data_IF_483784553431
#
_entry.id   IF_483784553431
#
_cell.length_a   1.000
_cell.length_b   1.000
_cell.length_c   1.000
_cell.angle_alpha   90.00
_cell.angle_beta   90.00
_cell.angle_gamma   90.00
#
_symmetry.space_group_name_H-M   'P 1'
#
loop_
_entity.id
_entity.type
_entity.pdbx_description
1 polymer ?
#
# COMPACT_ATOMS: atom_id res chain seq x y z
N UNK A 1 -51.93 73.05 35.36
CA UNK A 1 -50.56 72.75 34.42
C UNK A 1 -49.07 72.19 35.54
N UNK A 2 -48.51 71.05 35.26
CA UNK A 2 -47.39 70.42 35.16
C UNK A 2 -47.16 68.89 35.20
N UNK A 3 -46.73 68.66 34.26
CA UNK A 3 -46.30 67.08 33.88
C UNK A 3 -44.83 66.72 34.71
N UNK A 4 -44.96 66.11 35.68
CA UNK A 4 -43.14 65.23 35.87
C UNK A 4 -43.32 63.83 35.89
N UNK A 5 -42.77 63.56 34.55
CA UNK A 5 -42.30 61.88 34.49
C UNK A 5 -41.08 61.70 35.35
N UNK A 6 -41.12 60.37 35.97
CA UNK A 6 -39.54 59.70 36.11
C UNK A 6 -39.79 58.33 35.56
N UNK A 7 -37.97 59.04 34.31
CA UNK A 7 -37.77 57.70 33.76
C UNK A 7 -36.79 56.69 34.67
N UNK A 8 -36.92 55.31 34.44
CA UNK A 8 -35.72 54.49 33.95
C UNK A 8 -34.37 54.80 34.40
N UNK A 9 -33.92 53.99 35.17
CA UNK A 9 -32.71 53.09 35.20
C UNK A 9 -31.98 52.46 35.83
N UNK A 10 -32.21 50.62 35.58
CA UNK A 10 -31.38 49.65 36.01
C UNK A 10 -30.39 49.60 35.69
N UNK A 11 -29.00 49.03 36.29
CA UNK A 11 -27.97 48.92 36.35
C UNK A 11 -27.61 47.82 34.68
N UNK A 12 -27.45 48.28 33.92
CA UNK A 12 -26.54 47.12 32.66
C UNK A 12 -25.21 46.92 33.48
N UNK A 13 -24.72 46.33 33.86
CA UNK A 13 -23.13 45.97 33.98
C UNK A 13 -22.83 44.52 34.03
N UNK A 14 -21.71 43.82 33.14
CA UNK A 14 -20.61 43.01 33.06
C UNK A 14 -21.57 41.81 32.24
N UNK A 15 -21.75 41.95 31.10
CA UNK A 15 -21.54 40.63 30.09
C UNK A 15 -20.56 40.77 29.12
N UNK A 16 -20.07 41.86 28.70
CA UNK A 16 -19.09 41.92 28.03
C UNK A 16 -17.51 41.36 27.80
N UNK A 17 -17.38 41.16 29.35
CA UNK A 17 -15.68 40.58 29.74
C UNK A 17 -15.52 39.12 29.13
N UNK A 18 -16.64 38.69 29.75
CA UNK A 18 -16.79 36.84 29.83
C UNK A 18 -16.60 36.49 28.27
N UNK A 19 -17.12 36.70 26.90
CA UNK A 19 -17.19 36.23 25.66
C UNK A 19 -15.58 36.61 25.36
N UNK A 20 -14.88 37.67 25.18
CA UNK A 20 -13.62 37.69 24.76
C UNK A 20 -12.81 36.56 25.01
N UNK A 21 -12.78 36.51 26.58
CA UNK A 21 -11.64 35.39 27.41
C UNK A 21 -12.14 34.06 26.81
N UNK A 22 -12.97 34.02 26.25
CA UNK A 22 -13.52 32.20 25.98
C UNK A 22 -13.42 32.02 24.79
N UNK A 23 -13.73 33.54 23.88
CA UNK A 23 -13.21 32.97 22.63
C UNK A 23 -11.67 32.95 22.68
N UNK A 24 -11.00 33.76 23.34
CA UNK A 24 -9.22 33.03 23.11
C UNK A 24 -8.90 31.83 23.40
N UNK A 25 -9.64 31.96 24.64
CA UNK A 25 -9.30 30.89 25.04
C UNK A 25 -9.20 28.99 24.06
N UNK A 26 -10.65 29.15 23.16
CA UNK A 26 -11.13 28.16 22.43
C UNK A 26 -10.22 28.12 20.98
N UNK A 27 -9.40 29.59 20.42
CA UNK A 27 -8.84 29.53 19.68
C UNK A 27 -7.29 29.48 20.17
N UNK A 28 -6.39 29.46 20.93
CA UNK A 28 -5.34 28.78 21.84
C UNK A 28 -5.34 27.47 21.45
N UNK A 29 -6.61 26.88 22.11
CA UNK A 29 -6.75 25.37 22.70
C UNK A 29 -7.21 24.52 20.87
N UNK A 30 -7.68 25.52 19.75
CA UNK A 30 -7.65 24.50 18.51
C UNK A 30 -6.02 24.76 17.60
N UNK A 31 -5.80 26.06 17.94
CA UNK A 31 -3.87 25.62 17.61
C UNK A 31 -3.02 24.96 18.15
N UNK A 32 -3.26 24.88 19.74
CA UNK A 32 -2.07 23.84 20.24
C UNK A 32 -3.04 21.93 19.70
N UNK A 33 -4.06 22.01 19.32
CA UNK A 33 -4.78 21.08 18.91
C UNK A 33 -4.25 20.51 17.14
N UNK A 34 -4.12 22.06 16.42
CA UNK A 34 -3.61 21.73 14.98
C UNK A 34 -2.36 21.62 14.98
N UNK A 35 -1.21 21.87 16.00
CA UNK A 35 -0.17 21.68 16.02
C UNK A 35 0.38 20.18 16.63
N UNK A 36 -0.80 19.78 17.72
CA UNK A 36 0.07 18.27 18.03
C UNK A 36 -0.84 17.77 16.47
N UNK A 37 -1.80 17.84 15.89
CA UNK A 37 -2.21 17.44 14.90
C UNK A 37 -1.18 16.89 13.46
N UNK A 38 -0.52 17.52 13.47
CA UNK A 38 0.20 18.33 12.46
C UNK A 38 2.22 17.32 12.77
N UNK A 39 1.78 17.41 14.26
CA UNK A 39 3.33 16.67 14.50
C UNK A 39 3.00 15.34 14.85
N UNK A 40 1.96 15.00 14.56
CA UNK A 40 1.65 13.01 14.84
C UNK A 40 1.41 13.07 13.55
N UNK A 41 1.02 13.64 12.18
CA UNK A 41 1.20 13.85 11.05
C UNK A 41 2.46 13.30 10.47
N UNK A 42 3.58 14.17 10.98
CA UNK A 42 4.68 14.24 10.72
C UNK A 42 5.42 13.04 11.13
N UNK A 43 5.41 12.38 12.67
CA UNK A 43 5.99 11.23 13.21
C UNK A 43 5.49 10.10 12.54
N UNK A 44 4.17 10.29 11.82
CA UNK A 44 3.63 9.15 11.00
C UNK A 44 4.68 9.00 10.00
N UNK A 45 4.59 9.71 9.36
CA UNK A 45 5.28 9.91 7.82
C UNK A 45 6.53 9.48 8.42
N UNK A 46 7.39 9.54 9.37
CA UNK A 46 8.91 9.57 9.73
C UNK A 46 8.88 8.23 9.93
N UNK A 47 8.19 7.24 10.78
CA UNK A 47 7.96 5.92 11.02
C UNK A 47 7.68 4.82 9.76
N UNK A 48 6.89 5.93 9.18
CA UNK A 48 6.22 4.74 8.03
C UNK A 48 7.37 4.91 6.50
N UNK A 49 8.16 6.00 6.70
CA UNK A 49 10.08 6.04 5.59
C UNK A 49 10.48 5.38 6.29
N UNK A 50 10.89 5.47 7.67
CA UNK A 50 11.68 4.26 8.64
C UNK A 50 11.82 3.02 8.11
N UNK A 51 10.60 2.25 8.55
CA UNK A 51 9.77 1.01 8.07
C UNK A 51 10.14 0.67 7.31
N UNK A 52 9.85 1.33 5.45
CA UNK A 52 10.29 0.96 4.35
C UNK A 52 11.73 0.86 4.20
N UNK A 53 12.57 1.89 4.81
CA UNK A 53 14.17 1.77 4.55
C UNK A 53 14.26 0.60 5.10
N UNK A 54 14.08 -0.17 6.25
CA UNK A 54 14.48 -1.01 6.77
C UNK A 54 13.86 -2.02 6.27
N UNK A 55 12.83 -2.61 5.46
CA UNK A 55 12.70 -3.21 4.42
C UNK A 55 13.35 -3.39 2.86
N UNK A 56 13.50 -2.08 2.50
CA UNK A 56 14.90 -2.17 1.43
C UNK A 56 15.87 -2.83 1.96
N UNK A 57 16.80 -2.35 2.98
CA UNK A 57 17.91 -2.79 3.50
C UNK A 57 17.80 -4.50 3.82
N UNK A 58 16.63 -4.90 3.53
CA UNK A 58 16.54 -6.63 3.71
C UNK A 58 17.86 -7.15 2.37
N UNK A 59 18.59 -8.11 3.04
CA UNK A 59 19.70 -8.86 2.26
C UNK A 59 18.78 -9.50 1.50
N UNK A 60 17.68 -10.22 1.29
CA UNK A 60 16.81 -11.08 0.63
C UNK A 60 16.17 -10.29 -0.52
N UNK A 61 16.11 -10.98 -1.77
CA UNK A 61 16.48 -10.58 -3.14
C UNK A 61 14.63 -10.39 -3.14
N UNK A 62 14.14 -11.07 -2.78
CA UNK A 62 12.61 -10.99 -2.66
C UNK A 62 12.27 -11.18 -1.13
N UNK A 63 11.08 -10.45 -0.82
CA UNK A 63 10.91 -10.90 0.50
C UNK A 63 9.37 -11.54 0.58
N UNK A 64 9.78 -12.46 1.81
CA UNK A 64 8.30 -13.15 1.38
C UNK A 64 7.53 -12.94 3.02
N UNK A 65 5.90 -12.73 2.85
CA UNK A 65 4.83 -13.28 3.80
C UNK A 65 4.00 -13.95 3.57
N UNK A 66 4.02 -14.14 4.51
CA UNK A 66 2.40 -15.03 4.68
C UNK A 66 1.54 -15.64 5.61
N UNK A 67 0.22 -15.57 5.08
CA UNK A 67 -1.15 -15.27 5.60
C UNK A 67 -1.54 -16.12 6.03
N UNK A 68 -2.78 -16.26 7.05
CA UNK A 68 -3.60 -17.30 7.13
C UNK A 68 -5.11 -16.84 7.39
N UNK A 69 -5.97 -16.17 6.13
CA UNK A 69 -6.68 -15.08 6.79
C UNK A 69 -8.02 -15.74 7.01
N UNK A 70 -8.30 -16.94 7.11
CA UNK A 70 -9.38 -17.65 7.06
C UNK A 70 -10.97 -17.26 5.87
N UNK A 71 -11.59 -17.95 6.15
CA UNK A 71 -12.99 -17.42 5.06
C UNK A 71 -12.48 -17.79 4.01
N UNK A 72 -12.74 -18.97 4.06
CA UNK A 72 -12.22 -20.22 2.09
C UNK A 72 -10.97 -19.86 1.63
N UNK A 73 -10.20 -18.78 2.68
CA UNK A 73 -8.66 -18.74 1.99
C UNK A 73 -7.74 -19.49 3.22
N UNK A 74 -7.24 -20.59 2.33
CA UNK A 74 -5.91 -21.26 3.32
C UNK A 74 -4.67 -20.57 3.78
N UNK A 75 -4.14 -20.10 2.62
CA UNK A 75 -3.05 -19.78 2.59
C UNK A 75 -2.50 -18.41 1.46
N UNK A 76 -2.40 -17.03 2.02
CA UNK A 76 -1.88 -15.94 1.07
C UNK A 76 -0.06 -16.30 1.32
N UNK A 77 0.25 -16.26 0.23
CA UNK A 77 1.84 -15.76 -0.07
C UNK A 77 1.85 -14.80 -0.81
N UNK A 78 2.88 -13.82 0.17
CA UNK A 78 3.13 -12.41 -0.73
C UNK A 78 4.63 -12.18 -1.43
N UNK A 79 4.51 -11.90 -2.54
CA UNK A 79 6.24 -11.93 -2.50
C UNK A 79 6.34 -10.73 -3.28
N UNK A 80 7.62 -10.22 -2.18
CA UNK A 80 8.13 -8.67 -2.71
C UNK A 80 9.12 -8.83 -3.32
N UNK A 81 8.71 -7.65 -4.28
CA UNK A 81 10.67 -7.72 -5.03
C UNK A 81 10.57 -5.47 -5.00
N UNK A 82 11.96 -5.60 -4.22
CA UNK A 82 12.12 -3.89 -3.91
C UNK A 82 12.90 -3.65 -5.16
N UNK A 83 12.52 -2.33 -5.96
CA UNK A 83 13.01 -2.09 -7.18
C UNK A 83 14.69 -1.85 -7.24
N UNK A 84 14.93 -1.60 -6.20
CA UNK A 84 16.61 -1.77 -5.83
C UNK A 84 17.15 -3.35 -6.19
N UNK A 85 16.50 -4.60 -6.28
CA UNK A 85 16.57 -5.30 -5.93
C UNK A 85 16.31 -6.23 -7.67
N UNK A 86 15.71 -5.83 -8.19
CA UNK A 86 15.61 -5.90 -9.68
C UNK A 86 16.71 -6.46 -10.79
N UNK A 87 17.64 -5.80 -10.61
CA UNK A 87 18.81 -5.54 -11.39
C UNK A 87 19.17 -6.99 -10.57
N UNK A 88 19.32 -7.37 -9.64
CA UNK A 88 20.26 -8.57 -8.77
C UNK A 88 18.82 -9.75 -9.62
N UNK A 89 17.91 -9.99 -9.39
CA UNK A 89 17.23 -11.06 -9.93
C UNK A 89 17.11 -11.40 -11.47
N UNK A 90 16.97 -10.38 -12.11
CA UNK A 90 17.22 -11.00 -13.63
C UNK A 90 18.44 -11.34 -14.24
N UNK A 91 19.99 -10.72 -13.22
CA UNK A 91 20.87 -12.15 -13.02
C UNK A 91 20.79 -13.00 -12.69
N UNK A 92 20.26 -13.31 -11.48
CA UNK A 92 20.22 -14.69 -10.70
C UNK A 92 19.67 -15.99 -12.00
N UNK A 93 18.50 -15.11 -11.78
CA UNK A 93 16.87 -16.39 -12.03
C UNK A 93 16.59 -15.78 -13.62
N UNK A 94 15.84 -16.82 -14.47
CA UNK A 94 15.98 -16.24 -15.80
C UNK A 94 14.53 -17.37 -16.06
N UNK A 95 13.57 -16.82 -16.68
CA UNK A 95 12.70 -17.99 -17.11
C UNK A 95 13.53 -18.59 -18.60
N UNK A 96 13.72 -19.95 -18.67
CA UNK A 96 13.59 -20.31 -20.00
C UNK A 96 12.62 -20.06 -21.29
N UNK A 97 12.70 -20.43 -22.15
CA UNK A 97 11.89 -20.38 -23.25
C UNK A 97 10.76 -20.91 -22.96
N UNK A 98 10.52 -22.14 -22.50
CA UNK A 98 9.04 -22.76 -22.56
C UNK A 98 8.24 -22.08 -21.60
N UNK A 99 9.15 -21.72 -20.11
CA UNK A 99 8.64 -21.71 -18.97
C UNK A 99 7.97 -19.27 -19.46
N UNK A 100 8.81 -19.12 -20.37
CA UNK A 100 8.26 -17.84 -20.88
C UNK A 100 7.37 -17.97 -21.78
N UNK A 101 7.10 -18.63 -22.59
CA UNK A 101 6.09 -18.97 -23.56
C UNK A 101 4.53 -18.93 -22.73
N UNK A 102 5.00 -19.75 -21.84
CA UNK A 102 3.56 -20.46 -20.52
C UNK A 102 3.19 -19.28 -19.82
N UNK A 103 3.81 -18.60 -19.20
CA UNK A 103 3.55 -16.83 -18.77
C UNK A 103 2.86 -16.21 -19.80
N UNK A 104 3.42 -16.39 -20.96
CA UNK A 104 3.06 -15.33 -22.07
C UNK A 104 1.43 -15.48 -22.51
N UNK A 105 1.10 -17.13 -22.95
CA UNK A 105 0.03 -17.82 -22.51
C UNK A 105 -0.76 -17.76 -21.60
N UNK A 106 -0.64 -17.94 -20.39
CA UNK A 106 -1.83 -17.58 -19.13
C UNK A 106 -2.12 -16.36 -19.65
N UNK A 107 -0.95 -15.14 -19.46
CA UNK A 107 -1.43 -13.76 -19.55
C UNK A 107 -2.66 -13.65 -20.48
N UNK A 108 -1.91 -14.01 -21.63
CA UNK A 108 -3.07 -14.10 -23.09
C UNK A 108 -4.53 -14.37 -22.60
N UNK A 109 -4.55 -15.68 -21.95
CA UNK A 109 -5.64 -16.25 -21.72
C UNK A 109 -6.52 -15.97 -20.55
N UNK A 110 -5.98 -15.14 -19.74
CA UNK A 110 -7.02 -14.26 -18.43
C UNK A 110 -7.44 -13.09 -19.27
N UNK A 111 -6.42 -12.24 -20.12
CA UNK A 111 -6.91 -10.61 -20.98
C UNK A 111 -7.51 -11.39 -22.08
N UNK A 112 -7.44 -12.06 -22.06
CA UNK A 112 -8.38 -12.51 -23.98
C UNK A 112 -9.35 -11.65 -24.91
N UNK A 113 -10.49 -11.39 -23.55
CA UNK A 113 -11.23 -10.43 -24.57
C UNK A 113 -10.98 -9.22 -24.60
N UNK A 114 -9.96 -8.43 -23.33
CA UNK A 114 -9.74 -7.09 -23.27
C UNK A 114 -8.51 -6.76 -24.10
N UNK A 115 -7.48 -7.84 -24.27
CA UNK A 115 -6.48 -7.68 -24.48
C UNK A 115 -6.32 -6.15 -25.80
N UNK A 116 -7.14 -6.15 -26.87
CA UNK A 116 -7.43 -5.41 -27.95
C UNK A 116 -7.80 -4.27 -27.69
N UNK A 117 -8.89 -4.01 -26.11
CA UNK A 117 -9.06 -3.04 -25.77
C UNK A 117 -7.93 -2.05 -24.92
N UNK A 118 -7.17 -2.82 -24.22
CA UNK A 118 -5.65 -2.24 -23.74
C UNK A 118 -5.11 -1.27 -24.59
N UNK A 119 -4.85 -0.03 -23.97
CA UNK A 119 -3.91 0.72 -24.43
C UNK A 119 -1.83 -0.29 -24.43
N UNK A 120 -1.25 0.46 -25.38
CA UNK A 120 0.13 -0.36 -25.52
C UNK A 120 0.98 -0.52 -24.27
N UNK A 121 0.48 1.13 -23.46
CA UNK A 121 1.21 1.06 -22.31
C UNK A 121 0.95 0.07 -20.86
N UNK A 122 -0.54 -0.27 -20.99
CA UNK A 122 -1.06 -1.08 -20.09
C UNK A 122 -1.11 -2.68 -20.62
N UNK A 123 -0.84 -2.92 -21.98
CA UNK A 123 0.02 -3.86 -22.74
C UNK A 123 1.10 -4.72 -21.96
N UNK A 124 2.05 -3.23 -22.47
CA UNK A 124 3.62 -3.42 -21.86
C UNK A 124 3.62 -3.89 -20.66
N UNK A 125 3.15 -3.18 -19.70
CA UNK A 125 2.66 -3.42 -18.23
C UNK A 125 2.61 -5.12 -17.85
N UNK A 126 1.30 -4.84 -17.97
CA UNK A 126 0.83 -6.38 -17.95
C UNK A 126 1.80 -7.23 -18.07
N UNK A 127 2.58 -7.62 -19.78
CA UNK A 127 3.12 -8.37 -19.73
C UNK A 127 4.63 -8.72 -19.03
N UNK A 128 4.85 -7.15 -18.33
CA UNK A 128 5.91 -6.91 -17.75
C UNK A 128 5.68 -7.75 -16.64
N UNK A 129 5.06 -7.67 -16.42
CA UNK A 129 4.13 -8.02 -14.13
C UNK A 129 3.96 -9.76 -14.96
N UNK A 130 3.53 -10.02 -15.28
CA UNK A 130 3.40 -11.94 -15.69
C UNK A 130 4.86 -12.03 -15.52
N UNK A 131 5.72 -12.12 -17.15
CA UNK A 131 7.18 -12.16 -16.77
C UNK A 131 7.77 -12.36 -15.71
N UNK A 132 7.55 -10.69 -14.65
CA UNK A 132 8.25 -10.99 -13.42
C UNK A 132 7.89 -11.88 -12.14
N UNK A 133 6.27 -11.61 -12.14
CA UNK A 133 5.69 -12.83 -11.62
C UNK A 133 6.43 -13.97 -11.60
N UNK A 134 6.64 -14.85 -12.69
CA UNK A 134 6.56 -16.19 -12.92
C UNK A 134 7.99 -16.09 -12.72
N UNK A 135 9.07 -15.23 -12.93
CA UNK A 135 10.27 -15.23 -12.53
C UNK A 135 10.54 -15.48 -11.06
N UNK A 136 9.62 -14.42 -10.07
CA UNK A 136 9.76 -14.18 -8.88
C UNK A 136 9.64 -15.75 -8.58
N UNK A 137 8.59 -16.29 -8.60
CA UNK A 137 8.13 -18.23 -8.21
C UNK A 137 9.41 -18.66 -8.82
N UNK A 138 9.47 -18.26 -9.70
CA UNK A 138 10.70 -19.39 -10.10
C UNK A 138 12.16 -18.76 -9.12
N UNK A 139 12.49 -18.16 -8.93
CA UNK A 139 13.59 -18.27 -7.42
C UNK A 139 13.45 -17.99 -6.60
N UNK A 140 11.86 -18.38 -6.22
CA UNK A 140 11.41 -18.57 -4.42
C UNK A 140 11.61 -20.32 -4.25
N UNK A 141 11.13 -20.70 -5.61
CA UNK A 141 11.31 -22.21 -5.58
C UNK A 141 12.69 -22.86 -5.34
N UNK A 142 12.94 -22.11 -6.77
CA UNK A 142 14.81 -22.58 -6.66
C UNK A 142 15.63 -22.79 -5.83
N UNK A 143 15.48 -21.85 -4.91
CA UNK A 143 15.80 -21.33 -3.83
C UNK A 143 15.87 -21.93 -2.31
N UNK A 144 14.55 -22.67 -2.43
CA UNK A 144 13.98 -23.79 -1.55
C UNK A 144 13.84 -22.42 -0.59
N UNK A 145 12.68 -21.14 -1.15
CA UNK A 145 12.27 -20.11 -0.05
C UNK A 145 10.90 -20.39 0.04
N UNK A 146 10.24 -20.65 -0.99
CA UNK A 146 8.69 -21.75 -0.74
C UNK A 146 8.72 -23.12 -1.19
N UNK A 147 8.43 -23.77 -0.82
CA UNK A 147 8.26 -25.47 -1.01
C UNK A 147 7.08 -25.84 -1.45
N UNK A 148 6.08 -25.30 -1.30
CA UNK A 148 4.68 -25.64 -1.54
C UNK A 148 3.77 -24.89 -2.10
N UNK A 149 4.17 -24.00 -3.51
CA UNK A 149 3.96 -23.54 -4.46
C UNK A 149 2.30 -24.71 -5.08
N UNK A 150 1.31 -24.81 -5.27
CA UNK A 150 0.20 -25.33 -5.51
C UNK A 150 0.39 -24.71 -6.98
N UNK A 151 -0.36 -25.94 -7.92
CA UNK A 151 -0.87 -25.13 -9.37
C UNK A 151 -2.35 -24.07 -9.38
N UNK A 152 -3.20 -24.70 -8.30
CA UNK A 152 -4.09 -23.35 -7.96
C UNK A 152 -3.63 -22.50 -7.73
N UNK A 153 -2.53 -21.78 -6.83
CA UNK A 153 -1.46 -20.76 -6.56
C UNK A 153 -1.49 -19.94 -7.97
N UNK A 154 -0.37 -21.01 -8.75
CA UNK A 154 -0.02 -20.63 -9.82
C UNK A 154 -1.08 -19.88 -10.88
N UNK A 155 -2.64 -19.84 -10.53
CA UNK A 155 -3.43 -20.05 -11.54
C UNK A 155 -4.34 -18.85 -11.04
N UNK A 156 -4.30 -18.77 -9.47
CA UNK A 156 -4.60 -17.29 -8.76
C UNK A 156 -3.83 -16.59 -8.37
N UNK A 157 -3.03 -15.86 -8.88
CA UNK A 157 -2.04 -14.04 -7.81
C UNK A 157 -2.89 -13.42 -9.06
N UNK A 158 -2.16 -12.14 -8.18
CA UNK A 158 -2.54 -10.69 -8.46
C UNK A 158 -1.17 -10.03 -8.59
N UNK A 159 -1.14 -9.11 -8.89
CA UNK A 159 -0.09 -7.54 -8.72
C UNK A 159 -0.84 -6.68 -7.94
N UNK A 160 0.19 -6.34 -6.86
CA UNK A 160 -0.01 -5.32 -6.44
C UNK A 160 1.24 -4.49 -5.94
N UNK A 161 1.61 -2.98 -6.21
CA UNK A 161 2.34 -1.91 -6.24
C UNK A 161 2.47 -0.84 -5.05
N UNK A 162 3.67 -0.91 -4.68
CA UNK A 162 3.87 0.33 -3.74
C UNK A 162 5.11 1.23 -4.20
N UNK A 163 4.54 2.11 -3.70
CA UNK A 163 5.39 3.44 -3.62
C UNK A 163 6.24 3.43 -3.12
N UNK A 164 8.15 3.52 -3.05
CA UNK A 164 9.49 3.42 -2.50
C UNK A 164 9.86 4.78 -2.36
N UNK A 165 10.10 5.61 -1.48
CA UNK A 165 11.12 6.57 -1.22
C UNK A 165 11.90 5.95 -0.29
N UNK A 166 13.06 6.92 -0.83
CA UNK A 166 14.49 6.79 0.34
C UNK A 166 14.00 7.91 2.06
N UNK A 167 14.60 7.80 2.78
CA UNK A 167 14.63 8.49 4.28
C UNK A 167 14.62 9.71 3.78
N UNK A 168 15.04 10.30 2.54
CA UNK A 168 15.23 11.87 2.33
C UNK A 168 13.80 12.29 1.60
N UNK A 169 12.79 11.05 1.53
CA UNK A 169 11.32 11.26 0.76
C UNK A 169 11.73 11.35 -0.56
N UNK A 170 12.64 10.96 -1.42
CA UNK A 170 12.79 10.63 -2.64
C UNK A 170 12.25 9.23 -3.49
N UNK A 171 11.65 9.48 -4.52
CA UNK A 171 11.29 8.16 -4.92
C UNK A 171 12.21 7.64 -6.09
N UNK A 172 12.20 6.23 -4.84
CA UNK A 172 13.57 5.07 -5.82
C UNK A 172 12.43 4.69 -6.91
N UNK A 173 11.32 4.07 -6.61
CA UNK A 173 10.78 3.39 -7.50
C UNK A 173 9.27 2.81 -6.89
N UNK A 174 9.00 1.73 -7.63
CA UNK A 174 7.71 0.80 -7.27
C UNK A 174 8.17 0.01 -7.22
N UNK A 175 7.53 -0.89 -6.15
CA UNK A 175 7.95 -2.25 -5.67
C UNK A 175 6.63 -2.89 -6.82
N UNK A 176 7.33 -4.20 -7.07
CA UNK A 176 6.12 -5.49 -7.35
C UNK A 176 5.88 -6.38 -5.96
N UNK A 177 4.40 -6.54 -5.68
CA UNK A 177 4.11 -7.61 -4.76
C UNK A 177 3.64 -8.83 -5.22
N UNK A 178 3.88 -10.03 -6.21
CA UNK A 178 2.81 -11.11 -6.07
C UNK A 178 2.22 -11.52 -4.92
N UNK A 179 0.92 -11.48 -5.25
CA UNK A 179 0.40 -12.49 -4.22
C UNK A 179 -0.43 -13.63 -4.65
N UNK A 180 -0.04 -14.77 -4.31
CA UNK A 180 -0.23 -15.98 -4.51
C UNK A 180 -1.69 -16.23 -3.48
N UNK A 181 -2.42 -17.02 -4.25
CA UNK A 181 -4.26 -17.48 -3.26
C UNK A 181 -3.82 -18.55 -3.30
N UNK A 182 -4.20 -19.43 -2.11
CA UNK A 182 -4.98 -20.86 -1.93
C UNK A 182 -5.72 -20.41 -1.41
N UNK A 183 -7.28 -20.99 -2.08
CA UNK A 183 -8.22 -21.50 -1.56
C UNK A 183 -8.69 -22.52 -0.56
N UNK A 184 -9.48 -22.48 0.67
CA UNK A 184 -9.60 -23.59 1.29
C UNK A 184 -10.63 -24.70 0.50
N UNK A 185 -10.19 -25.82 -0.31
CA UNK A 185 -11.32 -26.90 -0.68
C UNK A 185 -11.90 -26.34 -2.05
N UNK A 186 -10.78 -27.05 -2.95
CA UNK A 186 -11.13 -27.76 -4.29
C UNK A 186 -10.75 -29.38 -4.01
N UNK A 187 -11.07 -30.05 -2.93
CA UNK A 187 -11.31 -31.14 -3.20
C UNK A 187 -12.02 -32.15 -4.27
N UNK A 188 -10.78 -32.88 -5.46
CA UNK A 188 -11.02 -33.40 -6.25
C UNK A 188 -10.88 -34.68 -5.87
N UNK A 189 -12.44 -34.96 -5.26
CA UNK A 189 -12.31 -36.70 -5.05
C UNK A 189 -12.75 -36.95 -6.97
#
# INVERSE_FOLDING_TARGET
MNEVTPSSEAPEANTVVAEEDTVKIEQNASEILMSKLQSMKQKKVSFALHSQEERTKRSEIIQIEEKAPGNGIRRIVELTLEPTKMGILGKKTRLDRDEYLDAIGRMLQEEQDSWEELRMRDQIRLTRDYIMGETMIKHCVENNLITDITEQMKNNYSFKYGKRSDVDGQMIGESLTVILTQLEGVGYE
#
